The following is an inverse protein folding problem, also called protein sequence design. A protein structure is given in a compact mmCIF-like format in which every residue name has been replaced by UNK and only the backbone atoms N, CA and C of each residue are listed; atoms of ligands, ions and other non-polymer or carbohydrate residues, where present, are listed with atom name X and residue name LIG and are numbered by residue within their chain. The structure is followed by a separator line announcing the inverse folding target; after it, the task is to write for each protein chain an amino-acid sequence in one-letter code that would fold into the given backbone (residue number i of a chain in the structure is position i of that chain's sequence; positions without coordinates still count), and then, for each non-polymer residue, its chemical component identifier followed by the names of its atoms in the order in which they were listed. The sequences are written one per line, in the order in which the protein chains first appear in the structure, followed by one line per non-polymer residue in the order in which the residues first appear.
data_IF_597832006202
#
_entry.id   IF_597832006202
#
_cell.length_a   1.000
_cell.length_b   1.000
_cell.length_c   1.000
_cell.angle_alpha   90.00
_cell.angle_beta   90.00
_cell.angle_gamma   90.00
#
_symmetry.space_group_name_H-M   'P 1'
#
loop_
_entity.id
_entity.type
_entity.pdbx_description
1 polymer ?
#
# COMPACT_ATOMS: atom_id res chain seq x y z
N UNK A 1 -17.83 -20.77 21.98
CA UNK A 1 -17.31 -20.39 22.27
C UNK A 1 -16.22 -19.68 21.12
N UNK A 2 -16.22 -20.07 19.70
CA UNK A 2 -15.36 -19.26 18.85
C UNK A 2 -16.15 -17.51 18.91
N UNK A 3 -17.72 -18.21 18.52
CA UNK A 3 -18.85 -17.12 18.22
C UNK A 3 -18.46 -16.01 19.44
N UNK A 4 -18.53 -16.09 20.53
CA UNK A 4 -18.53 -15.43 21.75
C UNK A 4 -17.39 -15.01 21.60
N UNK A 5 -15.84 -15.18 21.51
CA UNK A 5 -15.13 -14.21 21.55
C UNK A 5 -14.94 -13.57 20.28
N UNK A 6 -15.16 -13.89 19.13
CA UNK A 6 -15.25 -12.87 18.16
C UNK A 6 -16.67 -11.36 18.41
N UNK A 7 -17.44 -11.65 18.75
CA UNK A 7 -18.30 -10.61 19.61
C UNK A 7 -17.39 -9.79 20.60
N UNK A 8 -17.19 -10.32 21.93
CA UNK A 8 -16.27 -9.52 22.41
C UNK A 8 -15.61 -8.64 21.57
N UNK A 9 -14.33 -9.45 21.03
CA UNK A 9 -13.78 -8.25 20.25
C UNK A 9 -13.88 -7.41 19.42
N UNK A 10 -14.97 -7.82 19.04
CA UNK A 10 -15.65 -6.56 17.55
C UNK A 10 -16.36 -5.73 18.88
N UNK A 11 -16.98 -6.23 19.86
CA UNK A 11 -16.90 -4.94 20.95
C UNK A 11 -16.00 -3.76 21.98
N UNK A 12 -15.02 -4.60 21.53
CA UNK A 12 -13.54 -3.76 22.25
C UNK A 12 -13.18 -2.75 20.93
N UNK A 13 -12.97 -3.51 19.70
CA UNK A 13 -13.11 -2.44 18.69
C UNK A 13 -13.48 -1.52 18.50
N UNK A 14 -15.13 -1.75 18.73
CA UNK A 14 -16.15 -0.33 18.42
C UNK A 14 -15.95 0.48 19.67
N UNK A 15 -15.70 -0.05 20.54
CA UNK A 15 -15.66 1.13 21.98
C UNK A 15 -14.09 1.60 21.79
N UNK A 16 -13.60 1.09 20.95
CA UNK A 16 -11.50 2.08 21.29
C UNK A 16 -12.17 3.03 20.19
N UNK A 17 -12.79 2.53 18.93
CA UNK A 17 -12.61 3.16 17.66
C UNK A 17 -13.58 4.81 17.83
N UNK A 18 -14.67 4.61 19.01
CA UNK A 18 -15.48 5.21 19.23
C UNK A 18 -14.83 6.46 20.26
N UNK A 19 -14.30 5.92 21.34
CA UNK A 19 -13.38 6.97 22.31
C UNK A 19 -12.38 7.57 21.65
N UNK A 20 -12.23 7.38 20.75
CA UNK A 20 -10.44 7.84 19.65
C UNK A 20 -11.30 8.62 18.68
N UNK A 21 -12.44 8.89 18.44
CA UNK A 21 -13.49 9.64 17.29
C UNK A 21 -12.89 9.10 16.09
N UNK A 22 -12.24 7.76 15.70
CA UNK A 22 -11.65 7.22 14.45
C UNK A 22 -12.37 7.33 13.34
N UNK A 23 -12.90 8.02 12.41
CA UNK A 23 -13.38 7.30 11.20
C UNK A 23 -13.21 5.77 10.65
N UNK A 24 -14.44 5.18 10.97
CA UNK A 24 -14.35 3.79 10.55
C UNK A 24 -16.10 3.47 9.81
N UNK A 25 -15.52 2.07 9.09
CA UNK A 25 -16.93 1.93 8.39
C UNK A 25 -16.77 0.54 9.04
N UNK A 26 -17.81 -0.67 9.18
CA UNK A 26 -18.52 -1.54 9.90
C UNK A 26 -19.07 -2.41 8.40
N UNK A 27 -18.59 -3.65 8.16
CA UNK A 27 -19.04 -4.78 7.37
C UNK A 27 -19.49 -5.31 7.62
N UNK A 28 -21.13 -5.84 8.56
CA UNK A 28 -20.99 -6.94 9.06
C UNK A 28 -20.88 -8.10 7.65
N UNK A 29 -20.39 -9.31 7.85
CA UNK A 29 -20.37 -10.28 6.37
C UNK A 29 -22.08 -11.17 6.41
N UNK A 30 -22.58 -10.71 7.58
CA UNK A 30 -24.34 -11.46 7.18
C UNK A 30 -24.04 -12.71 7.08
N UNK A 31 -23.51 -13.67 7.58
CA UNK A 31 -23.72 -14.98 7.89
C UNK A 31 -22.21 -15.80 7.66
N UNK A 32 -21.03 -15.19 7.94
CA UNK A 32 -19.66 -15.82 7.73
C UNK A 32 -18.94 -15.39 9.27
N UNK A 33 -18.93 -15.95 9.94
CA UNK A 33 -18.08 -15.46 11.29
C UNK A 33 -17.40 -14.68 11.69
N UNK A 34 -17.34 -13.50 10.86
CA UNK A 34 -16.04 -12.44 10.62
C UNK A 34 -16.65 -11.20 10.41
N UNK A 35 -16.31 -10.03 11.79
CA UNK A 35 -16.85 -8.54 11.41
C UNK A 35 -15.83 -7.95 10.34
N UNK A 36 -15.92 -7.01 9.65
CA UNK A 36 -15.05 -5.89 9.15
C UNK A 36 -14.88 -4.86 9.48
N UNK A 37 -13.76 -4.37 9.67
CA UNK A 37 -13.91 -2.76 10.34
C UNK A 37 -12.36 -1.85 8.81
N UNK A 38 -13.24 -1.49 8.49
CA UNK A 38 -12.30 -0.31 7.52
C UNK A 38 -12.03 0.86 7.90
N UNK A 39 -10.92 1.20 8.37
CA UNK A 39 -10.97 2.49 9.02
C UNK A 39 -9.66 3.57 8.55
N UNK A 40 -10.05 4.98 8.55
CA UNK A 40 -8.65 6.08 8.02
C UNK A 40 -8.27 6.44 8.91
N UNK A 41 -6.40 6.46 8.79
CA UNK A 41 -6.01 7.18 9.48
C UNK A 41 -5.58 8.53 9.26
N UNK A 42 -5.42 9.43 9.42
CA UNK A 42 -4.42 10.56 8.65
C UNK A 42 -3.25 10.53 9.23
N UNK A 43 -2.98 10.62 7.68
CA UNK A 43 -1.30 10.57 7.63
C UNK A 43 -1.11 12.13 7.11
N UNK A 44 0.47 12.37 7.23
CA UNK A 44 0.96 13.49 6.96
C UNK A 44 1.67 13.27 5.52
N UNK A 45 2.20 11.99 5.06
CA UNK A 45 2.62 11.61 3.82
C UNK A 45 1.76 11.77 2.63
N UNK A 46 1.00 10.73 3.08
CA UNK A 46 0.08 9.74 2.66
C UNK A 46 -1.60 10.28 2.73
N UNK A 47 -2.30 10.46 1.62
CA UNK A 47 -3.52 11.54 2.72
C UNK A 47 -4.21 11.19 3.68
N UNK A 48 -4.40 9.62 3.68
CA UNK A 48 -5.25 8.69 3.93
C UNK A 48 -4.60 7.54 3.88
N UNK A 49 -4.46 7.02 5.31
CA UNK A 49 -4.11 5.45 5.36
C UNK A 49 -5.52 4.53 5.86
N UNK A 50 -5.78 3.63 5.08
CA UNK A 50 -6.81 2.62 5.02
C UNK A 50 -6.14 1.74 5.63
N UNK A 51 -7.13 1.40 6.90
CA UNK A 51 -6.21 -0.29 7.53
C UNK A 51 -7.99 -1.16 7.68
N UNK A 52 -7.37 -2.30 7.52
CA UNK A 52 -8.97 -3.03 7.43
C UNK A 52 -8.66 -3.75 8.54
N UNK A 53 -9.05 -4.00 9.72
CA UNK A 53 -9.33 -5.07 10.52
C UNK A 53 -10.48 -6.42 10.23
N UNK A 54 -10.09 -7.69 10.40
CA UNK A 54 -10.42 -8.71 10.32
C UNK A 54 -10.80 -9.21 11.17
N UNK A 55 -11.94 -9.00 12.48
CA UNK A 55 -11.83 -10.18 13.29
C UNK A 55 -12.85 -11.79 12.90
N UNK A 56 -12.24 -12.63 13.42
CA UNK A 56 -12.24 -14.02 12.73
C UNK A 56 -12.02 -14.94 14.36
N UNK A 57 -12.36 -16.21 13.94
CA UNK A 57 -12.49 -17.24 14.46
C UNK A 57 -10.97 -17.01 15.61
N UNK A 58 -10.22 -17.21 14.47
CA UNK A 58 -8.26 -17.16 15.55
C UNK A 58 -8.11 -15.75 15.80
N UNK A 59 -8.94 -15.55 15.80
CA UNK A 59 -8.01 -13.57 16.39
C UNK A 59 -8.49 -12.60 14.85
N UNK A 60 -7.32 -11.23 15.53
CA UNK A 60 -7.74 -10.45 14.75
C UNK A 60 -6.72 -10.75 13.74
N UNK A 61 -6.77 -10.31 12.30
CA UNK A 61 -6.20 -9.41 10.98
C UNK A 61 -6.08 -8.08 10.83
N UNK A 62 -4.91 -7.42 10.87
CA UNK A 62 -4.75 -6.04 10.55
C UNK A 62 -4.53 -6.07 9.02
N UNK A 63 -4.56 -5.25 7.99
CA UNK A 63 -4.05 -5.14 6.75
C UNK A 63 -4.29 -4.00 6.12
N UNK A 64 -3.12 -2.97 5.64
CA UNK A 64 -2.82 -2.08 5.65
C UNK A 64 -2.60 -1.91 3.69
N UNK A 65 -2.88 -1.02 3.05
CA UNK A 65 -2.44 -1.03 1.80
C UNK A 65 -1.17 -0.20 1.50
N UNK A 66 -0.07 -0.31 1.34
CA UNK A 66 1.13 0.41 1.05
C UNK A 66 0.63 1.33 -0.19
N UNK A 67 1.29 0.64 -1.64
CA UNK A 67 1.29 1.01 -2.43
C UNK A 67 1.11 -0.39 -3.76
N UNK A 68 0.84 0.23 -5.24
CA UNK A 68 0.59 -0.80 -5.83
C UNK A 68 2.37 -1.67 -6.36
N UNK A 69 1.98 -2.93 -7.10
CA UNK A 69 3.41 -3.62 -7.18
C UNK A 69 4.51 -2.38 -7.93
N UNK A 70 5.69 -2.97 -7.60
CA UNK A 70 6.83 -1.69 -8.36
C UNK A 70 6.78 -2.33 -9.58
N UNK A 71 6.73 -0.77 -10.18
CA UNK A 71 7.25 -0.93 -11.86
C UNK A 71 8.79 -1.55 -12.30
N UNK A 72 9.84 -1.13 -11.36
CA UNK A 72 11.23 -1.81 -11.47
C UNK A 72 11.76 -1.90 -10.55
N UNK A 73 12.66 -2.64 -10.47
CA UNK A 73 13.75 -2.63 -8.90
C UNK A 73 13.23 -3.50 -7.60
N UNK A 74 12.61 -4.35 -8.32
CA UNK A 74 12.07 -5.83 -7.41
C UNK A 74 12.90 -6.15 -6.46
N UNK A 75 13.77 -6.92 -6.59
CA UNK A 75 14.81 -7.15 -5.84
C UNK A 75 15.07 -5.79 -4.70
N UNK A 76 15.65 -4.61 -5.04
CA UNK A 76 15.34 -3.62 -4.28
C UNK A 76 14.12 -3.14 -3.01
N UNK A 77 13.33 -3.43 -4.03
CA UNK A 77 12.12 -3.22 -3.14
C UNK A 77 12.17 -4.42 -1.91
N UNK A 78 12.28 -5.77 -2.29
CA UNK A 78 12.28 -6.77 -1.26
C UNK A 78 13.14 -6.95 -0.45
N UNK A 79 14.20 -6.88 -0.85
CA UNK A 79 15.50 -6.60 0.25
C UNK A 79 14.98 -5.31 1.22
N UNK A 80 14.85 -4.40 0.91
CA UNK A 80 14.43 -2.57 1.38
C UNK A 80 13.44 -3.43 2.75
N UNK A 81 12.08 -4.35 2.59
CA UNK A 81 10.99 -4.43 3.09
C UNK A 81 11.38 -5.49 4.08
N UNK A 82 11.71 -6.57 3.65
CA UNK A 82 12.94 -7.48 4.48
C UNK A 82 13.19 -7.00 5.69
N UNK A 83 14.37 -5.87 5.24
CA UNK A 83 15.23 -5.44 6.37
C UNK A 83 14.20 -4.59 7.23
N UNK A 84 13.41 -3.68 7.31
CA UNK A 84 12.61 -3.06 7.71
C UNK A 84 11.11 -3.83 8.61
N UNK A 85 10.68 -5.43 8.25
CA UNK A 85 10.67 -6.00 9.08
C UNK A 85 11.35 -6.19 10.25
N UNK A 86 12.51 -5.81 10.23
CA UNK A 86 13.15 -5.88 11.60
C UNK A 86 12.61 -5.57 13.05
N UNK A 87 12.18 -4.05 12.41
CA UNK A 87 11.97 -3.10 12.97
C UNK A 87 10.43 -2.61 13.46
N UNK A 88 9.78 -2.86 12.91
CA UNK A 88 8.00 -3.17 13.03
C UNK A 88 7.41 -4.17 14.46
N UNK A 89 6.80 -3.23 15.11
CA UNK A 89 6.18 -3.90 15.85
C UNK A 89 4.73 -4.52 15.73
N UNK A 90 4.62 -5.74 15.74
CA UNK A 90 3.01 -6.53 15.64
C UNK A 90 2.70 -6.41 13.74
N UNK A 91 3.43 -5.89 12.89
CA UNK A 91 2.87 -6.18 11.70
C UNK A 91 4.19 -6.42 10.83
N UNK A 92 4.41 -6.75 9.55
CA UNK A 92 5.12 -7.14 8.56
C UNK A 92 4.84 -6.81 7.10
N UNK A 93 5.71 -6.04 6.48
CA UNK A 93 5.70 -6.05 4.93
C UNK A 93 5.79 -7.53 4.25
N UNK A 94 4.07 -7.28 3.24
CA UNK A 94 4.13 -8.47 2.54
C UNK A 94 3.81 -8.24 1.03
N UNK A 95 3.60 -9.45 0.49
CA UNK A 95 3.08 -8.84 -1.32
C UNK A 95 1.80 -9.95 -1.06
N UNK A 96 0.83 -9.23 -2.36
CA UNK A 96 -0.24 -9.79 -2.37
C UNK A 96 0.01 -10.77 -3.71
N UNK A 97 -1.18 -11.52 -4.25
CA UNK A 97 -0.53 -12.11 -5.75
C UNK A 97 -0.64 -11.07 -7.38
N UNK A 98 -1.26 -10.11 -6.83
CA UNK A 98 -0.96 -9.24 -7.63
C UNK A 98 0.83 -8.19 -7.61
N UNK A 99 1.65 -8.52 -6.70
CA UNK A 99 2.51 -8.09 -6.39
C UNK A 99 2.35 -6.48 -5.44
N UNK A 100 0.85 -6.04 -5.25
CA UNK A 100 0.86 -5.11 -4.37
C UNK A 100 1.42 -5.83 -3.26
N UNK A 101 2.08 -4.23 -2.20
CA UNK A 101 2.29 -3.93 -1.00
C UNK A 101 1.63 -3.74 -0.04
N UNK A 102 1.31 -4.61 0.97
CA UNK A 102 0.74 -4.14 2.17
C UNK A 102 1.47 -4.68 3.62
N UNK A 103 0.67 -3.71 4.44
CA UNK A 103 1.45 -4.39 5.92
C UNK A 103 0.51 -5.74 6.28
N UNK A 104 0.81 -6.18 6.94
CA UNK A 104 -0.07 -7.74 7.28
C UNK A 104 0.50 -7.82 8.91
N UNK A 105 -0.48 -7.32 10.32
CA UNK A 105 -0.57 -8.00 11.39
C UNK A 105 -2.00 -9.29 11.27
N UNK A 106 -1.55 -10.57 12.21
CA UNK A 106 -2.03 -11.42 12.63
C UNK A 106 -1.77 -11.61 14.40
N UNK A 107 -2.97 -11.16 15.63
CA UNK A 107 -3.06 -11.62 16.79
C UNK A 107 -4.06 -12.34 17.23
N UNK A 108 -3.67 -12.93 18.37
CA UNK A 108 -4.57 -13.75 19.27
C UNK A 108 -5.89 -12.63 19.88
N UNK A 109 -7.10 -13.19 20.01
CA UNK A 109 -7.80 -12.30 20.24
C UNK A 109 -7.61 -11.57 21.78
N UNK A 110 -7.38 -12.77 22.73
CA UNK A 110 -6.76 -12.13 23.95
C UNK A 110 -5.48 -11.05 24.06
N UNK A 111 -4.65 -11.25 23.10
CA UNK A 111 -3.84 -9.91 23.23
C UNK A 111 -4.37 -8.53 22.70
N UNK A 112 -5.63 -8.61 22.42
CA UNK A 112 -6.13 -7.68 21.68
C UNK A 112 -6.60 -6.70 23.04
N UNK A 113 -6.33 -5.47 23.20
CA UNK A 113 -6.89 -4.54 24.31
C UNK A 113 -6.78 -3.25 23.35
N UNK A 114 -7.33 -1.80 23.97
CA UNK A 114 -7.44 -0.63 23.53
C UNK A 114 -5.56 0.05 23.79
N UNK A 115 -5.02 -0.60 24.28
CA UNK A 115 -3.58 0.28 24.45
C UNK A 115 -3.03 -0.62 22.81
N UNK A 116 -3.16 -2.36 22.92
CA UNK A 116 -2.84 -2.82 21.90
C UNK A 116 -3.09 -2.38 20.60
N UNK A 117 -4.41 -2.06 20.15
CA UNK A 117 -4.70 -1.21 19.02
C UNK A 117 -4.47 -0.29 18.77
N UNK A 118 -4.21 0.49 19.64
CA UNK A 118 -3.34 2.14 19.74
C UNK A 118 -2.06 1.91 18.94
N UNK A 119 -1.30 0.91 19.67
CA UNK A 119 0.27 0.54 19.18
C UNK A 119 0.11 -0.12 17.72
N UNK A 120 -1.13 -0.98 17.25
CA UNK A 120 -0.77 -1.37 16.28
C UNK A 120 -0.92 -0.25 15.16
N UNK A 121 -2.10 0.34 15.22
CA UNK A 121 -2.36 1.29 14.56
C UNK A 121 -1.48 2.25 13.96
N UNK A 122 -0.63 2.92 14.94
CA UNK A 122 0.02 3.72 15.09
C UNK A 122 1.32 3.04 14.93
N UNK A 123 1.67 2.09 14.55
CA UNK A 123 3.05 1.00 13.88
C UNK A 123 2.61 1.58 12.51
N UNK A 124 1.13 0.74 12.11
CA UNK A 124 0.93 0.61 11.16
C UNK A 124 0.83 1.88 10.32
N UNK A 125 0.58 3.43 10.59
CA UNK A 125 0.41 4.54 10.16
C UNK A 125 1.68 5.07 10.09
N UNK A 126 2.74 5.04 10.66
CA UNK A 126 4.26 5.10 10.85
C UNK A 126 4.88 3.94 9.53
N UNK A 127 4.71 2.92 9.60
CA UNK A 127 5.51 2.44 8.69
C UNK A 127 4.80 2.71 6.92
N UNK A 128 3.53 2.50 6.80
CA UNK A 128 2.69 3.35 5.66
C UNK A 128 3.29 4.77 5.21
N UNK A 129 3.22 5.68 5.92
CA UNK A 129 3.26 6.85 5.91
C UNK A 129 4.93 7.13 5.11
N UNK A 130 5.47 6.56 6.26
CA UNK A 130 7.02 7.23 6.58
C UNK A 130 7.98 5.94 5.59
N UNK A 131 7.47 5.44 5.24
CA UNK A 131 8.30 4.82 4.02
C UNK A 131 7.86 4.46 2.50
N UNK A 132 7.20 5.01 2.56
CA UNK A 132 6.27 5.35 1.15
C UNK A 132 7.13 5.57 0.21
N UNK A 133 7.68 6.95 0.31
CA UNK A 133 8.85 7.95 -0.37
C UNK A 133 9.60 7.14 -0.85
N UNK A 134 10.18 6.19 0.14
CA UNK A 134 11.54 5.07 0.13
C UNK A 134 11.04 3.97 -1.10
N UNK A 135 10.14 3.52 -1.34
CA UNK A 135 9.68 2.57 -1.72
C UNK A 135 9.66 3.38 -2.98
N UNK A 136 8.76 4.59 -3.56
CA UNK A 136 8.80 5.39 -4.33
C UNK A 136 10.03 5.00 -4.99
N UNK A 137 10.65 5.76 -4.41
CA UNK A 137 12.09 6.07 -5.07
C UNK A 137 12.76 4.64 -5.58
N UNK A 138 12.73 3.32 -4.80
CA UNK A 138 13.07 2.47 -5.05
C UNK A 138 13.09 1.84 -6.23
N UNK A 139 11.08 1.63 -6.18
CA UNK A 139 10.50 0.93 -7.29
C UNK A 139 10.01 1.54 -8.32
N UNK A 140 9.87 2.94 -8.38
CA UNK A 140 8.68 4.08 -9.32
C UNK A 140 9.89 4.96 -9.90
N UNK A 141 11.18 5.23 -9.73
CA UNK A 141 12.05 6.37 -10.25
C UNK A 141 11.38 6.72 -11.53
N UNK A 142 11.97 6.03 -12.90
CA UNK A 142 11.21 6.04 -13.78
C UNK A 142 10.00 6.59 -14.13
N UNK A 143 9.10 5.79 -13.68
CA UNK A 143 7.98 6.89 -13.69
C UNK A 143 7.41 8.12 -13.22
N UNK A 144 8.51 7.77 -11.96
CA UNK A 144 8.23 8.91 -11.31
C UNK A 144 8.94 10.77 -12.36
N UNK A 145 10.03 10.06 -12.98
CA UNK A 145 10.40 11.04 -14.10
C UNK A 145 9.71 11.37 -15.16
N UNK A 146 9.09 10.30 -15.80
CA UNK A 146 8.16 10.50 -17.02
C UNK A 146 7.63 11.25 -16.77
N UNK A 147 6.59 11.04 -14.98
CA UNK A 147 5.32 12.00 -15.01
C UNK A 147 5.31 13.50 -14.70
N UNK A 148 6.93 14.04 -13.91
CA UNK A 148 7.32 15.45 -13.54
C UNK A 148 7.73 15.82 -15.10
N UNK A 149 8.66 15.16 -15.87
CA UNK A 149 8.43 15.57 -17.46
C UNK A 149 7.13 16.04 -18.11
N UNK A 150 6.26 15.02 -18.24
CA UNK A 150 4.55 15.53 -18.46
C UNK A 150 4.33 16.78 -18.01
N UNK A 151 3.87 17.21 -16.26
CA UNK A 151 3.11 17.49 -15.58
C UNK A 151 4.31 19.04 -16.01
N UNK A 152 5.46 19.01 -16.38
CA UNK A 152 5.87 20.37 -16.94
C UNK A 152 5.80 21.21 -18.15
N UNK A 153 5.54 19.87 -19.26
CA UNK A 153 5.25 20.47 -20.56
C UNK A 153 4.03 20.32 -20.53
N UNK A 154 2.79 20.68 -19.94
CA UNK A 154 1.84 20.98 -19.81
C UNK A 154 1.22 21.69 -18.83
N UNK A 155 2.31 22.19 -17.81
CA UNK A 155 2.07 23.67 -16.55
C UNK A 155 1.47 22.86 -15.47
N UNK A 156 1.08 21.38 -15.28
CA UNK A 156 0.42 20.98 -14.24
C UNK A 156 0.84 21.00 -13.28
N UNK A 157 0.40 21.38 -11.92
CA UNK A 157 0.72 21.26 -10.35
C UNK A 157 1.86 20.14 -10.26
N UNK A 158 2.75 20.39 -9.80
CA UNK A 158 4.29 19.56 -9.05
C UNK A 158 3.69 19.01 -7.39
N UNK A 159 2.91 20.03 -6.78
CA UNK A 159 2.67 19.67 -5.64
C UNK A 159 3.54 18.11 -4.84
N UNK A 160 2.94 16.76 -5.37
CA UNK A 160 2.38 15.46 -4.96
C UNK A 160 4.17 15.07 -5.54
N UNK A 161 4.62 16.04 -6.36
CA UNK A 161 6.28 15.06 -6.52
C UNK A 161 7.56 15.97 -6.00
N UNK A 162 6.88 17.25 -5.26
CA UNK A 162 8.33 18.04 -4.52
C UNK A 162 8.94 17.16 -3.89
N UNK A 163 8.36 16.01 -3.73
CA UNK A 163 9.49 15.24 -2.12
C UNK A 163 10.71 14.47 -3.11
N UNK A 164 10.19 14.36 -4.62
CA UNK A 164 11.03 13.56 -5.56
C UNK A 164 11.76 14.53 -6.35
N UNK A 165 12.01 15.63 -6.15
CA UNK A 165 12.37 16.94 -7.06
C UNK A 165 14.25 16.53 -7.05
N UNK A 166 14.59 15.82 -5.89
CA UNK A 166 16.04 15.69 -5.93
C UNK A 166 16.36 14.09 -6.80
N UNK A 167 15.67 13.88 -7.26
CA UNK A 167 16.06 12.79 -7.99
C UNK A 167 15.66 12.65 -9.43
N UNK A 168 15.43 14.42 -10.05
CA UNK A 168 15.53 14.92 -10.97
C UNK A 168 16.57 15.74 -11.27
N UNK A 169 17.05 16.55 -10.23
CA UNK A 169 17.80 17.55 -10.43
C UNK A 169 19.68 16.66 -10.32
N UNK A 170 19.69 15.09 -10.01
CA UNK A 170 20.83 14.34 -10.22
C UNK A 170 20.94 13.71 -12.04
N UNK A 171 20.06 13.94 -12.41
CA UNK A 171 20.27 13.52 -13.83
C UNK A 171 19.57 14.87 -14.70
N UNK A 172 20.05 15.83 -15.09
CA UNK A 172 20.07 16.38 -16.43
C UNK A 172 20.17 15.72 -17.20
N UNK A 173 19.18 15.53 -18.49
CA UNK A 173 18.68 14.62 -19.54
C UNK A 173 20.43 15.40 -20.20
N UNK A 174 21.72 14.65 -20.09
CA UNK A 174 22.47 14.77 -21.42
C UNK A 174 22.67 16.79 -21.48
N UNK A 175 23.89 17.12 -20.80
CA UNK A 175 24.68 18.61 -20.92
C UNK A 175 24.73 17.90 -22.60
N UNK A 176 24.86 18.80 -23.38
CA UNK A 176 25.06 18.48 -24.83
C UNK A 176 26.56 19.59 -24.81
N UNK A 177 27.96 18.47 -24.32
CA UNK A 177 28.68 19.34 -25.27
C UNK A 177 28.72 19.97 -26.39
N UNK A 178 29.18 21.50 -26.83
CA UNK A 178 28.62 21.87 -27.98
C UNK A 178 30.10 21.83 -28.83
N UNK A 179 30.48 20.17 -29.43
CA UNK A 179 31.51 19.99 -30.73
C UNK A 179 30.99 19.13 -31.53
N UNK A 180 30.37 19.90 -32.60
CA UNK A 180 30.96 19.26 -34.21
C UNK A 180 29.88 18.04 -34.98
N UNK A 181 28.83 19.30 -35.31
CA UNK A 181 28.43 18.48 -36.92
C UNK A 181 27.82 17.15 -37.23
N UNK A 182 26.49 16.74 -37.71
CA UNK A 182 26.18 15.77 -38.14
C UNK A 182 24.61 15.97 -38.40
N UNK A 183 24.47 16.17 -39.75
CA UNK A 183 22.91 15.71 -39.92
C UNK A 183 22.07 14.51 -40.34
N UNK A 184 21.27 14.40 -39.83
CA UNK A 184 20.26 13.38 -40.51
C UNK A 184 19.07 13.89 -39.62
N UNK A 185 17.74 13.47 -40.94
CA UNK A 185 16.02 14.18 -40.65
C UNK A 185 15.68 13.23 -39.68
N UNK A 186 14.02 13.91 -39.18
CA UNK A 186 12.97 13.45 -38.44
C UNK A 186 12.34 12.37 -39.06
N UNK A 187 12.02 11.52 -38.93
CA UNK A 187 10.75 10.55 -38.64
C UNK A 187 10.62 10.00 -37.54
N UNK A 188 9.17 10.01 -37.49
CA UNK A 188 8.27 9.02 -36.68
C UNK A 188 7.91 8.94 -34.88
N UNK A 189 7.43 9.84 -34.03
CA UNK A 189 6.76 10.41 -33.34
C UNK A 189 5.65 9.23 -33.22
N UNK A 190 5.49 8.09 -32.29
CA UNK A 190 4.74 7.37 -31.94
C UNK A 190 4.18 7.80 -30.48
N UNK A 191 3.11 8.51 -30.89
CA UNK A 191 2.04 8.88 -29.32
C UNK A 191 2.24 7.38 -28.36
N UNK A 192 2.16 7.51 -27.12
CA UNK A 192 1.41 6.43 -26.00
C UNK A 192 0.21 6.93 -25.67
N UNK A 193 -0.55 5.46 -25.83
CA UNK A 193 -2.08 5.96 -25.91
C UNK A 193 -2.43 6.56 -24.75
N UNK A 194 -4.05 7.25 -24.64
CA UNK A 194 -4.55 8.05 -23.99
C UNK A 194 -4.64 7.13 -22.65
N UNK A 195 -3.88 7.20 -21.73
CA UNK A 195 -4.57 6.75 -20.43
C UNK A 195 -3.86 7.37 -19.42
N UNK A 196 -4.92 7.98 -18.50
CA UNK A 196 -4.13 8.92 -17.06
C UNK A 196 -3.15 7.72 -16.51
N UNK A 197 -2.26 9.00 -15.97
CA UNK A 197 -1.13 8.61 -15.04
C UNK A 197 -0.95 7.43 -14.26
N UNK A 198 -0.25 6.47 -14.87
CA UNK A 198 -0.41 5.25 -13.45
C UNK A 198 0.20 5.83 -12.00
N UNK A 199 0.78 6.90 -12.00
CA UNK A 199 1.81 7.28 -10.80
C UNK A 199 -0.14 8.31 -10.06
N UNK A 200 -0.92 9.01 -10.82
CA UNK A 200 -2.37 8.94 -10.00
C UNK A 200 -3.06 8.27 -9.25
N UNK A 201 -2.93 7.30 -10.02
CA UNK A 201 -3.78 5.85 -8.81
C UNK A 201 -2.97 5.26 -8.43
N UNK A 202 -1.52 5.39 -8.24
CA UNK A 202 -0.72 5.35 -6.90
C UNK A 202 -1.05 5.92 -5.63
N UNK A 203 -1.30 7.54 -5.75
CA UNK A 203 -1.26 8.04 -4.97
C UNK A 203 -3.03 8.27 -4.02
N UNK A 204 -4.59 7.82 -4.77
CA UNK A 204 -5.61 8.13 -4.87
C UNK A 204 -6.63 7.34 -4.17
N UNK A 205 -6.62 5.42 -4.26
CA UNK A 205 -7.50 4.83 -4.76
C UNK A 205 -6.82 4.17 -3.86
N UNK A 206 -7.66 4.30 -2.20
CA UNK A 206 -7.56 3.03 -1.26
C UNK A 206 -8.80 2.29 -2.05
N UNK A 207 -8.31 1.19 -2.70
CA UNK A 207 -9.40 0.06 -3.97
C UNK A 207 -9.75 -1.06 -2.22
N UNK A 208 -10.82 -0.65 -2.41
CA UNK A 208 -12.04 -1.57 -1.73
C UNK A 208 -11.80 -2.94 -1.27
N UNK A 209 -11.56 -4.09 -0.50
CA UNK A 209 -11.18 -5.71 -0.78
C UNK A 209 -12.67 -5.97 -1.72
N UNK A 210 -11.98 -5.98 -2.83
CA UNK A 210 -13.45 -7.01 -3.87
C UNK A 210 -12.57 -7.97 -4.05
N UNK A 211 -12.96 -9.56 -3.40
CA UNK A 211 -12.38 -10.44 -4.02
C UNK A 211 -11.34 -11.26 -3.06
N UNK A 212 -12.21 -10.85 -1.77
CA UNK A 212 -11.70 -12.28 -0.45
C UNK A 212 -13.08 -13.16 -0.42
N UNK A 213 -12.83 -13.90 -1.79
CA UNK A 213 -14.20 -15.07 -1.97
C UNK A 213 -12.80 -16.15 -2.18
N UNK A 214 -12.87 -17.31 -2.10
CA UNK A 214 -12.91 -18.65 -2.58
C UNK A 214 -11.57 -18.72 -2.39
N UNK A 215 -10.78 -19.35 -1.58
CA UNK A 215 -9.51 -20.56 -1.93
C UNK A 215 -9.71 -21.41 -0.67
N UNK A 216 -10.54 -21.83 -0.60
CA UNK A 216 -10.95 -23.42 0.01
C UNK A 216 -11.69 -24.50 -1.14
N UNK A 217 -10.44 -24.97 -1.82
CA UNK A 217 -10.68 -26.37 -2.38
C UNK A 217 -9.25 -26.81 -3.38
N UNK A 218 -8.32 -27.32 -2.41
CA UNK A 218 -7.30 -27.97 -3.89
C UNK A 218 -6.88 -28.91 -2.64
N UNK A 219 -7.58 -29.70 -1.58
CA UNK A 219 -7.00 -31.08 -1.33
C UNK A 219 -7.56 -32.39 -1.16
N UNK A 220 -7.30 -33.06 -2.48
CA UNK A 220 -7.87 -34.43 -2.94
C UNK A 220 -7.61 -34.25 -4.14
N UNK A 221 -6.64 -34.76 -4.96
CA UNK A 221 -6.17 -36.29 -4.94
C UNK A 221 -5.13 -37.08 -5.91
N UNK A 222 -4.42 -37.76 -5.04
CA UNK A 222 -3.30 -38.50 -5.65
C UNK A 222 -2.54 -39.28 -4.44
N UNK A 223 -3.43 -40.26 -4.67
CA UNK A 223 -3.35 -41.59 -4.46
C UNK A 223 -3.92 -42.73 -5.30
N UNK A 224 -3.34 -42.85 -6.26
CA UNK A 224 -3.30 -44.15 -6.65
C UNK A 224 -2.90 -44.25 -7.99
N UNK A 225 -1.63 -44.64 -8.61
CA UNK A 225 -1.17 -45.94 -9.40
C UNK A 225 0.49 -46.00 -9.52
#
# INVERSE_FOLDING_TARGET
MTSQVTTDLSGTIEDFLGERELTYSRKDSGGKDADYFVIELPGEKKLKTTVLLTVGPHGLRLEAFVCRKPDENHEGVYKWMLKRNRRLYGVAYTLDNAGDIYLVGRHSADSITAAELDRLLGQTLEAADGDFNVLLEIGFITSIRREWAWRVSRGESLNNLKAFEHLIEGHEPGGVRPDGVGVGRADGAGAPPAGGSRAESVVQNGVAPRDLGDDEDDVSDSAKA
#
